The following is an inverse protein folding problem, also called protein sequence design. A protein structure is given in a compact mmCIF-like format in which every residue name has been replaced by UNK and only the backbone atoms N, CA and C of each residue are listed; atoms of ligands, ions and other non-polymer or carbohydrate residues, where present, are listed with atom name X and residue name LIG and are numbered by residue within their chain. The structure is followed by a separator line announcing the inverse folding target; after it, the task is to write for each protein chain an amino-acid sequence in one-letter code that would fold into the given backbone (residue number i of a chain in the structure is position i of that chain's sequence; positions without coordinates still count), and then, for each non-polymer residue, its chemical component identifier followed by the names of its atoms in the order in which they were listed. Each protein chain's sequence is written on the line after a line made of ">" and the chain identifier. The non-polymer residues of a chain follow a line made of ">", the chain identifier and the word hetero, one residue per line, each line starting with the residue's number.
data_IF_013077230247
#
_entry.id   IF_013077230247
#
_cell.length_a   1.000
_cell.length_b   1.000
_cell.length_c   1.000
_cell.angle_alpha   90.00
_cell.angle_beta   90.00
_cell.angle_gamma   90.00
#
_symmetry.space_group_name_H-M   'P 1'
#
loop_
_entity.id
_entity.type
_entity.pdbx_description
1 polymer ?
#
# COMPACT_ATOMS: atom_id res chain seq x y z
N UNK A 1 0.57 -15.47 -79.25
CA UNK A 1 0.07 -14.28 -78.87
C UNK A 1 1.02 -13.81 -77.66
N UNK A 2 1.80 -13.19 -77.69
CA UNK A 2 2.48 -12.72 -76.98
C UNK A 2 2.11 -11.80 -76.06
N UNK A 3 1.95 -10.97 -74.67
CA UNK A 3 1.95 -10.06 -74.23
C UNK A 3 2.97 -10.17 -72.78
N UNK A 4 3.83 -8.67 -73.00
CA UNK A 4 4.87 -8.93 -71.93
C UNK A 4 4.31 -7.91 -70.93
N UNK A 5 4.55 -8.10 -69.55
CA UNK A 5 3.98 -6.84 -68.74
C UNK A 5 5.24 -6.52 -67.92
N UNK A 6 5.54 -5.21 -68.55
CA UNK A 6 6.84 -4.43 -68.06
C UNK A 6 6.92 -3.87 -66.35
N UNK A 7 8.29 -4.20 -65.86
CA UNK A 7 8.36 -3.74 -64.81
C UNK A 7 8.95 -2.71 -64.59
N UNK A 8 7.98 -1.41 -63.53
CA UNK A 8 8.09 -0.28 -63.30
C UNK A 8 9.12 -0.43 -61.79
N UNK A 9 10.38 0.44 -61.77
CA UNK A 9 10.93 0.63 -61.20
C UNK A 9 10.35 1.95 -60.14
N UNK A 10 10.19 2.05 -59.15
CA UNK A 10 9.79 3.24 -58.41
C UNK A 10 11.22 3.37 -57.57
N UNK A 11 12.14 4.46 -58.22
CA UNK A 11 13.10 5.06 -57.57
C UNK A 11 12.96 6.10 -56.46
N UNK A 12 13.02 5.64 -55.16
CA UNK A 12 12.90 6.50 -53.83
C UNK A 12 13.31 7.66 -53.88
N UNK A 13 13.00 8.97 -54.03
CA UNK A 13 13.20 10.55 -53.84
C UNK A 13 14.38 10.40 -53.38
N UNK A 14 15.14 11.31 -53.43
CA UNK A 14 16.45 11.22 -52.67
C UNK A 14 16.41 12.02 -51.59
N UNK A 15 14.90 13.08 -51.27
CA UNK A 15 14.38 13.75 -50.34
C UNK A 15 14.25 12.39 -49.13
N UNK A 16 13.50 11.68 -49.33
CA UNK A 16 13.43 10.99 -48.29
C UNK A 16 14.94 10.07 -46.90
N UNK A 17 15.60 9.27 -48.39
CA UNK A 17 17.38 9.58 -47.79
C UNK A 17 17.74 10.66 -46.92
N UNK A 18 17.67 11.69 -47.00
CA UNK A 18 17.91 12.86 -46.03
C UNK A 18 17.50 13.25 -45.19
N UNK A 19 16.10 13.24 -44.89
CA UNK A 19 15.65 13.11 -43.78
C UNK A 19 15.56 11.79 -42.85
N UNK A 20 15.82 10.70 -43.28
CA UNK A 20 16.51 9.74 -42.52
C UNK A 20 18.33 9.40 -41.94
N UNK A 21 18.88 10.91 -42.33
CA UNK A 21 20.04 10.71 -41.99
C UNK A 21 20.46 11.68 -40.83
N UNK A 22 18.97 12.50 -41.16
CA UNK A 22 19.13 13.60 -39.85
C UNK A 22 18.45 13.19 -38.46
N UNK A 23 17.91 12.31 -38.94
CA UNK A 23 17.08 11.24 -37.71
C UNK A 23 17.83 10.24 -36.62
N UNK A 24 19.06 10.26 -37.74
CA UNK A 24 20.59 9.22 -37.31
C UNK A 24 21.40 10.01 -36.45
N UNK A 25 21.43 11.58 -36.41
CA UNK A 25 22.59 12.14 -35.98
C UNK A 25 22.07 12.63 -34.52
N UNK A 26 20.87 12.25 -34.17
CA UNK A 26 20.40 12.85 -32.79
C UNK A 26 20.56 11.83 -31.80
N UNK A 27 20.90 10.50 -32.23
CA UNK A 27 20.92 9.51 -31.28
C UNK A 27 22.31 8.85 -30.39
N UNK A 28 23.16 9.52 -30.97
CA UNK A 28 25.22 9.40 -30.87
C UNK A 28 25.54 9.90 -29.17
N UNK A 29 25.46 9.57 -28.53
CA UNK A 29 26.06 9.93 -27.69
C UNK A 29 28.12 9.96 -27.74
N UNK A 30 28.44 10.90 -27.41
CA UNK A 30 29.95 11.35 -27.13
C UNK A 30 30.66 10.90 -25.84
N UNK A 31 31.23 9.85 -25.99
CA UNK A 31 32.19 9.04 -24.85
C UNK A 31 33.25 10.18 -24.99
N UNK A 32 33.07 10.60 -23.92
CA UNK A 32 34.62 11.60 -23.31
C UNK A 32 35.08 10.96 -22.30
N UNK A 33 35.94 10.19 -21.98
CA UNK A 33 36.86 9.94 -20.64
C UNK A 33 37.19 11.27 -20.10
N UNK A 34 36.96 11.45 -18.65
CA UNK A 34 37.95 12.37 -18.11
C UNK A 34 37.41 11.44 -16.30
N UNK A 35 38.97 10.67 -16.16
CA UNK A 35 39.04 10.57 -14.81
C UNK A 35 38.99 11.54 -13.69
N UNK A 36 37.93 11.58 -12.63
CA UNK A 36 38.47 12.56 -11.74
C UNK A 36 37.33 12.47 -10.73
N UNK A 37 38.20 11.74 -9.49
CA UNK A 37 37.42 11.92 -7.79
C UNK A 37 36.02 12.08 -7.14
N UNK A 38 35.79 11.22 -6.85
CA UNK A 38 34.76 10.36 -5.43
C UNK A 38 34.46 12.21 -5.07
N UNK A 39 32.82 12.18 -5.03
CA UNK A 39 32.12 12.99 -4.60
C UNK A 39 30.65 12.02 -4.84
N UNK A 40 30.38 11.44 -4.42
CA UNK A 40 28.82 11.37 -4.42
C UNK A 40 27.89 11.73 -4.40
N UNK A 41 27.45 12.48 -5.97
CA UNK A 41 26.66 13.78 -6.38
C UNK A 41 25.19 12.39 -6.28
N UNK A 42 24.50 12.72 -5.64
CA UNK A 42 22.81 12.31 -5.38
C UNK A 42 22.77 12.40 -6.97
N UNK A 43 22.16 11.19 -6.82
CA UNK A 43 21.57 10.90 -8.37
C UNK A 43 20.16 11.75 -8.84
N UNK A 44 20.40 12.96 -10.02
CA UNK A 44 19.19 13.31 -9.56
C UNK A 44 18.49 12.40 -10.00
N UNK A 45 16.43 12.44 -9.74
CA UNK A 45 15.89 11.78 -10.08
C UNK A 45 15.31 11.71 -11.78
N UNK A 46 14.92 10.54 -12.12
CA UNK A 46 14.61 10.84 -14.04
C UNK A 46 13.19 11.20 -13.78
N UNK A 47 12.52 11.11 -13.27
CA UNK A 47 11.09 11.71 -13.03
C UNK A 47 10.96 13.64 -13.20
N UNK A 48 9.73 13.73 -14.02
CA UNK A 48 9.72 15.01 -14.09
C UNK A 48 9.58 15.91 -12.93
N UNK A 49 9.74 17.15 -12.67
CA UNK A 49 9.32 17.87 -11.57
C UNK A 49 7.57 17.73 -11.35
N UNK A 50 7.68 17.47 -9.94
CA UNK A 50 5.94 17.49 -9.60
C UNK A 50 6.10 18.28 -8.18
N UNK A 51 4.82 18.36 -7.37
CA UNK A 51 4.35 18.83 -6.56
C UNK A 51 5.39 17.57 -5.56
N UNK A 52 5.52 17.50 -4.59
CA UNK A 52 6.08 16.79 -3.19
C UNK A 52 5.01 16.04 -2.83
N UNK A 53 4.69 14.54 -3.34
CA UNK A 53 3.24 13.99 -2.59
C UNK A 53 2.99 13.37 -1.07
N UNK A 54 2.95 13.87 -0.12
CA UNK A 54 3.19 13.60 1.47
C UNK A 54 2.00 13.54 2.33
N UNK A 55 0.75 12.46 1.51
CA UNK A 55 -0.27 12.27 1.89
C UNK A 55 -0.21 10.93 2.47
N UNK A 56 -0.88 10.29 3.43
CA UNK A 56 -0.79 8.96 3.54
C UNK A 56 -1.24 8.12 2.32
N UNK A 57 -0.99 8.21 1.45
CA UNK A 57 -0.51 7.04 -0.01
C UNK A 57 -1.98 8.05 -0.87
N UNK A 58 -1.96 7.48 -2.19
CA UNK A 58 -0.37 7.55 -3.14
C UNK A 58 0.73 8.09 -2.42
N UNK A 59 1.68 7.80 -2.30
CA UNK A 59 3.13 8.04 -2.09
C UNK A 59 4.05 8.20 -2.99
N UNK A 60 5.68 8.77 -3.08
CA UNK A 60 5.83 9.23 -3.76
C UNK A 60 6.63 7.49 -4.53
N UNK A 61 7.05 7.43 -5.40
CA UNK A 61 7.60 6.31 -6.56
C UNK A 61 9.37 6.31 -6.22
N UNK A 62 10.21 5.03 -6.83
CA UNK A 62 11.02 4.78 -7.04
C UNK A 62 11.41 4.97 -8.15
N UNK A 63 12.66 5.73 -8.95
CA UNK A 63 12.59 5.44 -10.62
C UNK A 63 13.02 4.14 -11.23
N UNK A 64 12.93 3.48 -10.42
CA UNK A 64 13.33 2.14 -10.81
C UNK A 64 11.71 1.30 -10.39
N UNK A 65 10.67 1.83 -10.18
CA UNK A 65 9.42 1.37 -10.09
C UNK A 65 8.51 2.04 -11.09
N UNK A 66 8.62 2.90 -12.23
CA UNK A 66 8.26 3.81 -12.52
C UNK A 66 9.23 3.59 -14.12
N UNK A 67 10.16 3.38 -13.95
CA UNK A 67 10.78 2.20 -15.39
C UNK A 67 10.43 1.00 -15.33
N UNK A 68 9.65 0.78 -14.37
CA UNK A 68 9.13 -0.97 -14.43
C UNK A 68 7.67 -0.82 -14.83
N UNK A 69 6.85 0.52 -14.32
CA UNK A 69 5.68 0.57 -14.86
C UNK A 69 5.35 0.79 -16.45
N UNK A 70 7.07 1.24 -17.08
CA UNK A 70 6.63 1.48 -18.40
C UNK A 70 7.14 0.08 -19.33
N UNK A 71 7.24 -1.06 -18.80
CA UNK A 71 7.46 -1.85 -20.05
C UNK A 71 6.48 -2.29 -20.93
N UNK A 72 6.64 -2.62 -21.92
CA UNK A 72 5.81 -2.83 -23.42
C UNK A 72 4.93 -4.00 -22.94
N UNK A 73 3.89 -3.97 -23.63
CA UNK A 73 2.96 -4.75 -23.31
C UNK A 73 3.30 -6.21 -23.50
N UNK A 74 3.00 -7.14 -22.85
CA UNK A 74 2.77 -8.26 -22.46
C UNK A 74 2.05 -9.25 -22.71
N UNK A 75 2.54 -10.41 -23.11
CA UNK A 75 0.78 -12.01 -22.38
C UNK A 75 1.16 -12.14 -21.09
N UNK A 76 0.07 -12.35 -20.71
CA UNK A 76 0.11 -13.04 -19.39
C UNK A 76 0.48 -14.07 -19.36
N UNK A 77 0.42 -14.70 -20.08
CA UNK A 77 0.89 -16.24 -20.17
C UNK A 77 2.30 -16.12 -20.66
N UNK A 78 3.07 -15.55 -21.22
CA UNK A 78 4.15 -15.51 -21.85
C UNK A 78 4.85 -15.93 -20.07
N UNK A 79 5.82 -17.36 -20.91
CA UNK A 79 7.27 -17.42 -19.81
C UNK A 79 7.85 -16.60 -18.89
N UNK A 80 7.92 -15.62 -19.47
CA UNK A 80 8.52 -14.17 -18.97
C UNK A 80 8.12 -13.38 -17.81
N UNK A 81 6.71 -12.96 -18.45
CA UNK A 81 5.67 -12.65 -16.97
C UNK A 81 5.33 -14.15 -16.01
N UNK A 82 5.00 -14.82 -16.25
CA UNK A 82 4.96 -16.16 -15.44
C UNK A 82 5.97 -16.28 -14.73
N UNK A 83 7.22 -15.94 -14.85
CA UNK A 83 8.56 -15.91 -14.13
C UNK A 83 8.62 -14.49 -13.22
N UNK A 84 8.02 -13.17 -13.89
CA UNK A 84 8.19 -11.79 -12.87
C UNK A 84 7.10 -12.13 -11.89
N UNK A 85 5.83 -12.75 -12.11
CA UNK A 85 4.67 -12.82 -11.36
C UNK A 85 4.66 -13.89 -9.90
N UNK A 86 5.37 -15.21 -10.72
CA UNK A 86 5.64 -16.02 -9.87
C UNK A 86 6.69 -15.49 -8.46
N UNK A 87 7.99 -14.79 -9.18
CA UNK A 87 8.88 -14.13 -8.37
C UNK A 87 8.03 -13.28 -7.17
N UNK A 88 7.19 -12.05 -7.60
CA UNK A 88 6.62 -11.13 -6.84
C UNK A 88 5.96 -12.08 -5.55
N UNK A 89 5.03 -12.75 -6.38
CA UNK A 89 4.83 -13.87 -4.97
C UNK A 89 5.11 -14.28 -4.07
N UNK A 90 6.52 -14.91 -4.63
CA UNK A 90 7.20 -15.56 -3.76
C UNK A 90 8.11 -14.09 -3.03
N UNK A 91 8.22 -13.58 -3.27
CA UNK A 91 9.33 -12.17 -2.37
C UNK A 91 7.93 -11.49 -1.15
N UNK A 92 6.60 -11.40 -1.67
CA UNK A 92 5.20 -11.48 -0.96
C UNK A 92 5.40 -11.85 0.17
N UNK A 93 5.66 -13.38 0.11
CA UNK A 93 5.83 -14.25 1.60
C UNK A 93 7.16 -13.59 2.08
N UNK A 94 8.26 -13.13 1.84
CA UNK A 94 8.89 -12.76 2.47
C UNK A 94 8.29 -11.87 3.11
N UNK A 95 8.06 -10.59 2.65
CA UNK A 95 7.85 -9.16 3.17
C UNK A 95 6.57 -9.76 4.19
N UNK A 96 5.52 -10.61 4.25
CA UNK A 96 5.27 -11.06 5.23
C UNK A 96 5.51 -12.23 6.42
N UNK A 97 6.97 -12.30 6.27
CA UNK A 97 7.34 -13.29 7.10
C UNK A 97 6.49 -14.75 7.26
N UNK A 98 6.19 -14.93 5.98
CA UNK A 98 5.39 -16.41 5.89
C UNK A 98 6.41 -17.38 5.03
N UNK A 99 6.56 -18.35 6.06
CA UNK A 99 7.10 -19.64 5.43
C UNK A 99 6.28 -21.19 5.13
N UNK A 100 5.08 -20.49 5.93
CA UNK A 100 4.01 -21.70 5.78
C UNK A 100 3.33 -22.06 4.47
N UNK A 101 3.65 -23.25 3.54
CA UNK A 101 3.38 -23.64 2.09
C UNK A 101 1.45 -23.38 1.89
N UNK A 102 1.07 -23.88 2.96
CA UNK A 102 -0.48 -24.02 3.10
C UNK A 102 -0.83 -22.53 2.66
N UNK A 103 -0.68 -21.86 3.54
CA UNK A 103 -0.95 -20.15 2.85
C UNK A 103 -0.66 -20.11 1.77
N UNK A 104 -1.21 -19.18 1.08
CA UNK A 104 -1.16 -18.43 -0.68
C UNK A 104 -1.27 -16.86 -0.44
N UNK A 105 -0.28 -16.05 -1.25
CA UNK A 105 -0.12 -15.00 -1.44
C UNK A 105 -1.18 -14.50 -3.00
N UNK A 106 -1.78 -13.62 -2.47
CA UNK A 106 -2.30 -12.73 -3.69
C UNK A 106 -1.81 -11.42 -4.47
N UNK A 107 -2.03 -11.13 -5.46
CA UNK A 107 -2.09 -10.09 -6.22
C UNK A 107 -2.89 -9.92 -7.41
N UNK A 108 -4.08 -9.13 -6.99
CA UNK A 108 -5.37 -9.24 -7.86
C UNK A 108 -5.55 -7.76 -8.64
N UNK A 109 -5.91 -7.44 -9.65
CA UNK A 109 -6.10 -5.95 -9.91
C UNK A 109 -7.24 -5.17 -9.14
N UNK A 110 -7.13 -4.07 -8.64
CA UNK A 110 -8.64 -3.78 -7.65
C UNK A 110 -7.47 -3.17 -6.69
N UNK A 111 -8.26 -2.29 -6.38
CA UNK A 111 -7.67 -1.22 -4.86
C UNK A 111 -7.54 -2.07 -3.69
N UNK A 112 -7.15 -1.68 -2.34
CA UNK A 112 -7.15 -2.49 -1.07
C UNK A 112 -8.62 -2.85 -0.60
N UNK A 113 -9.45 -1.98 -0.83
CA UNK A 113 -10.81 -2.35 -0.62
C UNK A 113 -11.42 -3.64 -1.22
N UNK A 114 -10.93 -4.51 -2.21
CA UNK A 114 -11.21 -5.59 -2.72
C UNK A 114 -10.54 -6.55 -1.63
N UNK A 115 -9.59 -6.10 -1.13
CA UNK A 115 -9.43 -7.23 0.52
C UNK A 115 -10.22 -7.58 1.17
N UNK A 116 -11.25 -6.50 1.32
CA UNK A 116 -12.25 -6.39 2.25
C UNK A 116 -13.50 -7.54 1.91
N UNK A 117 -13.70 -7.09 0.18
CA UNK A 117 -14.88 -8.35 -0.39
C UNK A 117 -13.98 -9.49 -0.44
N UNK A 118 -12.79 -9.69 -0.28
CA UNK A 118 -12.29 -11.11 -0.36
C UNK A 118 -12.16 -11.33 1.38
N UNK A 119 -12.37 -11.22 2.29
CA UNK A 119 -12.84 -11.33 3.63
C UNK A 119 -14.44 -11.60 3.69
N UNK A 120 -15.23 -10.79 3.27
CA UNK A 120 -16.56 -10.34 3.40
C UNK A 120 -17.12 -11.56 2.41
N UNK A 121 -16.93 -12.31 0.93
CA UNK A 121 -17.27 -12.75 -0.08
C UNK A 121 -16.74 -14.15 0.73
N UNK A 122 -15.64 -14.67 1.34
CA UNK A 122 -15.13 -15.62 1.09
C UNK A 122 -15.08 -16.71 2.77
N UNK A 123 -14.92 -15.75 3.45
CA UNK A 123 -14.67 -16.05 5.20
C UNK A 123 -15.43 -16.06 6.08
N UNK A 124 -16.97 -14.90 5.40
CA UNK A 124 -18.19 -14.59 6.35
C UNK A 124 -19.51 -15.16 5.62
N UNK A 125 -20.29 -16.30 6.05
CA UNK A 125 -21.46 -16.92 5.14
C UNK A 125 -22.51 -15.61 6.05
N UNK A 126 -23.54 -15.39 4.86
CA UNK A 126 -24.28 -14.49 5.36
C UNK A 126 -25.35 -15.10 6.97
N UNK A 127 -25.52 -13.94 7.62
CA UNK A 127 -25.83 -14.36 9.14
C UNK A 127 -25.10 -14.58 9.74
N UNK A 128 -23.42 -14.84 9.39
CA UNK A 128 -22.63 -14.96 10.83
C UNK A 128 -22.19 -13.60 10.94
N UNK A 129 -21.69 -13.61 12.34
CA UNK A 129 -21.37 -12.48 13.04
C UNK A 129 -19.56 -12.40 13.18
N UNK A 130 -19.18 -11.08 13.10
CA UNK A 130 -17.99 -9.94 12.82
C UNK A 130 -17.16 -9.44 13.57
N UNK A 131 -16.34 -9.43 14.36
CA UNK A 131 -15.78 -8.15 15.10
C UNK A 131 -15.57 -7.58 14.64
N UNK A 132 -15.70 -5.89 14.47
CA UNK A 132 -14.52 -5.43 13.98
C UNK A 132 -14.01 -4.25 14.82
N UNK A 133 -12.61 -4.43 14.88
CA UNK A 133 -12.06 -3.57 16.20
C UNK A 133 -11.64 -2.01 15.24
N UNK A 134 -12.78 -0.73 16.29
CA UNK A 134 -12.50 0.43 15.49
C UNK A 134 -12.36 1.64 16.05
N UNK A 135 -10.97 2.15 14.92
CA UNK A 135 -10.16 2.97 15.58
C UNK A 135 -10.40 3.97 14.82
N UNK A 136 -11.47 4.08 13.65
CA UNK A 136 -11.40 5.13 12.48
C UNK A 136 -11.95 4.83 11.80
N UNK A 137 -12.23 5.63 10.23
CA UNK A 137 -12.68 5.59 8.94
C UNK A 137 -13.08 4.38 8.60
N UNK A 138 -11.51 3.86 8.72
CA UNK A 138 -11.76 1.99 7.68
C UNK A 138 -12.36 1.24 7.90
N UNK A 139 -12.35 1.25 9.77
CA UNK A 139 -13.18 0.07 10.37
C UNK A 139 -14.51 0.08 10.32
N UNK A 140 -15.27 1.49 10.27
CA UNK A 140 -16.20 1.73 9.86
C UNK A 140 -16.72 1.32 7.97
N UNK A 141 -15.53 1.44 7.20
CA UNK A 141 -16.09 0.84 6.14
C UNK A 141 -16.11 -0.51 6.03
N UNK A 142 -15.22 -1.07 6.45
CA UNK A 142 -15.18 -2.61 6.54
C UNK A 142 -16.80 -3.59 6.99
N UNK A 143 -16.83 -2.22 8.25
CA UNK A 143 -17.99 -3.21 8.57
C UNK A 143 -19.06 -3.20 7.45
N UNK A 144 -19.58 -1.94 6.95
CA UNK A 144 -20.08 -1.80 6.17
C UNK A 144 -19.98 -2.38 4.40
N UNK A 145 -19.02 -3.07 4.35
CA UNK A 145 -18.42 -4.15 3.36
C UNK A 145 -18.78 -5.70 3.73
N UNK A 146 -18.71 -6.08 5.46
CA UNK A 146 -18.92 -6.94 5.78
C UNK A 146 -20.46 -7.21 5.98
N UNK A 147 -21.28 -6.14 6.36
CA UNK A 147 -23.15 -5.74 6.06
C UNK A 147 -23.42 -6.35 4.83
N UNK A 148 -22.80 -5.42 4.18
CA UNK A 148 -22.74 -5.45 2.06
C UNK A 148 -23.37 -6.96 1.67
N UNK A 149 -21.79 -7.88 2.19
CA UNK A 149 -22.06 -9.62 1.98
C UNK A 149 -23.16 -10.28 3.04
N UNK A 150 -23.78 -9.18 3.57
CA UNK A 150 -24.83 -10.21 4.62
C UNK A 150 -24.66 -10.96 5.93
N UNK A 151 -22.76 -10.64 6.05
CA UNK A 151 -22.18 -10.84 7.59
C UNK A 151 -23.39 -9.48 8.56
N UNK A 152 -22.81 -9.89 9.50
CA UNK A 152 -23.34 -9.05 11.03
C UNK A 152 -22.47 -8.40 11.53
N UNK A 153 -21.76 -7.12 11.61
CA UNK A 153 -20.60 -6.65 12.23
C UNK A 153 -21.49 -6.28 13.37
N UNK A 154 -19.92 -6.47 14.57
CA UNK A 154 -20.32 -5.83 15.83
C UNK A 154 -18.59 -4.82 15.63
N UNK A 155 -18.96 -3.64 15.89
CA UNK A 155 -18.12 -2.70 16.00
C UNK A 155 -17.92 -2.11 17.35
N UNK A 156 -16.56 -2.29 17.81
CA UNK A 156 -15.84 -2.08 19.40
C UNK A 156 -15.73 -0.92 19.51
N UNK A 157 -15.99 -0.01 19.53
CA UNK A 157 -15.46 1.61 18.97
C UNK A 157 -14.47 1.81 20.50
N UNK A 158 -13.45 2.63 19.61
CA UNK A 158 -12.57 2.75 20.82
C UNK A 158 -12.96 4.89 20.33
N UNK A 159 -12.46 5.02 21.91
CA UNK A 159 -12.25 6.78 21.73
C UNK A 159 -11.27 6.97 20.55
N UNK A 160 -12.02 8.58 19.96
CA UNK A 160 -11.12 8.95 19.20
C UNK A 160 -9.14 8.97 19.24
N UNK A 161 -8.89 8.74 18.27
CA UNK A 161 -7.37 8.56 18.52
C UNK A 161 -6.71 7.36 19.85
N UNK A 162 -7.90 6.90 20.19
CA UNK A 162 -6.70 6.14 20.82
C UNK A 162 -7.40 4.21 20.51
N UNK A 163 -6.75 3.58 21.12
CA UNK A 163 -6.69 2.06 20.46
C UNK A 163 -8.10 1.16 21.34
N UNK A 164 -8.66 0.24 20.85
CA UNK A 164 -9.51 -0.65 21.39
C UNK A 164 -8.78 -1.65 23.00
N UNK A 165 -9.10 -1.83 23.64
CA UNK A 165 -8.24 -2.10 24.59
C UNK A 165 -8.58 -4.21 24.77
N UNK A 166 -7.62 -4.67 24.83
CA UNK A 166 -7.73 -5.99 25.15
C UNK A 166 -8.65 -6.49 25.95
N UNK A 167 -8.89 -5.80 27.11
CA UNK A 167 -9.87 -6.15 27.96
C UNK A 167 -11.67 -5.71 27.28
N UNK A 168 -11.45 -5.18 26.94
CA UNK A 168 -12.91 -5.25 25.96
C UNK A 168 -13.04 -6.25 24.87
N UNK A 169 -12.00 -6.41 24.35
CA UNK A 169 -11.95 -7.40 23.13
C UNK A 169 -12.28 -8.66 23.43
N UNK A 170 -11.20 -9.08 24.83
CA UNK A 170 -11.93 -10.14 25.74
C UNK A 170 -13.41 -10.56 26.20
N UNK A 171 -13.61 -9.56 26.47
CA UNK A 171 -15.20 -9.10 27.36
C UNK A 171 -15.99 -9.42 25.58
N UNK A 172 -16.27 -9.13 24.71
CA UNK A 172 -16.59 -9.16 23.79
C UNK A 172 -16.95 -10.93 23.12
N UNK A 173 -15.49 -11.44 23.47
CA UNK A 173 -15.27 -12.33 22.51
C UNK A 173 -15.67 -13.74 23.81
N UNK A 174 -16.26 -13.32 24.83
CA UNK A 174 -16.67 -14.12 25.91
C UNK A 174 -17.89 -14.07 25.82
N UNK A 175 -18.57 -13.38 25.80
CA UNK A 175 -19.99 -12.86 25.39
C UNK A 175 -20.74 -13.69 24.19
N UNK A 176 -19.82 -13.60 23.08
CA UNK A 176 -20.35 -13.95 21.21
C UNK A 176 -19.19 -14.55 20.95
N UNK A 177 -19.74 -15.46 20.03
CA UNK A 177 -18.78 -16.01 19.04
C UNK A 177 -18.68 -15.24 17.73
N UNK A 178 -17.50 -14.81 17.17
CA UNK A 178 -17.54 -14.13 16.27
C UNK A 178 -16.58 -15.55 15.09
N UNK A 179 -17.17 -15.30 13.81
CA UNK A 179 -16.56 -15.73 12.91
C UNK A 179 -15.23 -15.32 12.17
N UNK A 180 -14.91 -13.80 12.43
CA UNK A 180 -13.97 -13.00 12.03
C UNK A 180 -13.54 -12.38 12.99
N UNK A 181 -12.53 -12.07 13.92
CA UNK A 181 -12.00 -10.20 14.22
C UNK A 181 -11.52 -9.62 13.11
N UNK A 182 -11.89 -8.51 12.92
CA UNK A 182 -11.27 -7.68 12.09
C UNK A 182 -10.35 -6.33 12.69
N UNK A 183 -9.10 -5.90 12.27
CA UNK A 183 -8.19 -5.03 12.85
C UNK A 183 -7.57 -4.38 11.89
N UNK A 184 -7.77 -2.70 11.59
CA UNK A 184 -7.61 -1.68 10.65
C UNK A 184 -5.81 -2.00 11.77
N UNK A 185 -4.60 -2.22 11.13
CA UNK A 185 -3.52 -2.08 11.74
C UNK A 185 -3.14 -0.71 12.31
N UNK A 186 -2.72 0.39 10.91
CA UNK A 186 -2.56 1.80 10.94
C UNK A 186 -4.14 2.07 10.39
N UNK A 187 -5.25 2.96 11.55
CA UNK A 187 -5.96 4.00 10.68
C UNK A 187 -5.41 4.91 10.33
N UNK A 188 -5.39 5.20 8.85
CA UNK A 188 -5.14 6.25 8.40
C UNK A 188 -5.81 7.40 8.38
N UNK A 189 -7.15 7.59 9.16
CA UNK A 189 -7.72 8.52 9.95
C UNK A 189 -7.72 9.23 11.07
N UNK A 190 -6.97 8.48 11.70
CA UNK A 190 -6.49 8.84 12.94
C UNK A 190 -4.58 9.05 13.26
N UNK A 191 -4.52 7.91 12.64
CA UNK A 191 -2.67 7.55 13.00
C UNK A 191 -2.73 6.60 13.92
N UNK A 192 -3.52 5.67 14.56
CA UNK A 192 -3.65 4.86 15.58
C UNK A 192 -3.39 3.95 14.57
N UNK A 193 -2.06 3.01 15.76
CA UNK A 193 -1.55 1.57 15.54
C UNK A 193 -2.37 0.86 16.56
N UNK A 194 -2.75 -0.07 16.07
CA UNK A 194 -3.30 -1.72 16.98
C UNK A 194 -2.63 -2.39 17.09
N UNK A 195 -1.97 -3.28 18.44
CA UNK A 195 -1.43 -4.12 18.82
C UNK A 195 -1.68 -5.21 18.43
N UNK A 196 -1.37 -5.57 17.09
CA UNK A 196 -2.04 -7.06 16.45
C UNK A 196 -1.28 -8.22 16.66
N UNK A 197 -0.40 -8.19 17.38
CA UNK A 197 0.58 -9.25 18.19
C UNK A 197 -0.20 -9.55 19.25
N UNK A 198 -0.56 -8.84 20.46
CA UNK A 198 -1.16 -8.91 21.72
C UNK A 198 -2.75 -9.45 21.20
N UNK A 199 -3.27 -8.43 20.13
CA UNK A 199 -4.67 -9.16 19.81
C UNK A 199 -5.16 -10.32 19.09
N UNK A 200 -3.94 -11.19 18.89
CA UNK A 200 -4.09 -12.11 17.98
C UNK A 200 -3.70 -13.43 19.07
N UNK A 201 -2.77 -13.00 19.79
CA UNK A 201 -2.76 -14.12 21.39
C UNK A 201 -3.74 -14.19 21.82
N UNK A 202 -4.77 -12.86 22.02
CA UNK A 202 -5.60 -13.49 22.83
C UNK A 202 -6.77 -14.11 22.04
N UNK A 203 -7.11 -13.51 20.68
CA UNK A 203 -8.17 -14.06 19.88
C UNK A 203 -7.68 -15.62 20.49
N UNK A 204 -6.42 -16.00 20.54
CA UNK A 204 -6.19 -17.39 19.98
C UNK A 204 -6.38 -18.58 21.28
N UNK A 205 -6.17 -17.33 22.42
CA UNK A 205 -6.76 -17.71 23.87
C UNK A 205 -8.19 -18.25 24.39
N UNK A 206 -8.93 -17.14 23.46
CA UNK A 206 -10.14 -16.96 24.26
C UNK A 206 -11.07 -17.20 23.38
N UNK A 207 -10.98 -17.31 22.12
CA UNK A 207 -11.79 -18.06 20.56
C UNK A 207 -11.19 -18.64 19.59
N UNK A 208 -10.49 -19.70 19.84
CA UNK A 208 -9.28 -20.10 18.72
C UNK A 208 -9.65 -20.40 17.36
N UNK A 209 -11.47 -20.88 16.99
CA UNK A 209 -11.82 -20.52 15.82
C UNK A 209 -12.46 -19.37 15.27
N UNK A 210 -11.93 -18.36 15.50
CA UNK A 210 -12.36 -17.35 15.46
C UNK A 210 -11.01 -16.45 14.48
N UNK A 211 -11.19 -16.44 12.95
CA UNK A 211 -10.04 -16.26 12.28
C UNK A 211 -9.86 -14.48 12.44
N UNK A 212 -8.30 -14.27 12.77
CA UNK A 212 -7.83 -12.71 12.77
C UNK A 212 -7.40 -12.58 11.49
N UNK A 213 -8.13 -11.27 10.93
CA UNK A 213 -7.74 -10.28 9.95
C UNK A 213 -7.80 -9.44 9.69
N UNK A 214 -6.21 -8.96 9.44
CA UNK A 214 -5.63 -7.35 9.37
C UNK A 214 -5.68 -6.96 8.23
N UNK A 215 -6.24 -5.21 8.36
CA UNK A 215 -5.77 -4.66 7.42
C UNK A 215 -4.86 -3.89 7.34
N UNK A 216 -3.56 -3.92 6.65
CA UNK A 216 -2.26 -3.76 6.47
C UNK A 216 -2.02 -2.50 5.73
N UNK A 217 -2.81 -1.82 5.03
CA UNK A 217 -2.87 -1.15 3.79
C UNK A 217 -2.06 0.19 4.11
N UNK A 218 -2.15 0.41 5.32
CA UNK A 218 -1.11 1.73 5.73
C UNK A 218 -0.28 0.89 6.79
N UNK A 219 0.33 -0.44 6.87
CA UNK A 219 1.19 -0.72 8.05
C UNK A 219 2.15 -1.74 7.34
N UNK A 220 2.12 -2.14 6.51
CA UNK A 220 2.84 -3.32 5.50
C UNK A 220 3.75 -2.71 4.99
N UNK A 221 5.31 -2.81 5.26
CA UNK A 221 6.33 -2.12 4.90
C UNK A 221 6.76 -0.90 5.90
N UNK A 222 6.06 -0.80 6.33
CA UNK A 222 6.19 0.20 7.67
C UNK A 222 6.62 -0.24 9.02
N UNK A 223 5.24 -1.08 9.54
CA UNK A 223 5.42 -1.54 10.42
C UNK A 223 5.70 -3.27 10.70
N UNK A 224 6.19 -4.02 11.80
CA UNK A 224 6.57 -5.28 11.63
C UNK A 224 4.96 -5.91 11.53
N UNK A 225 5.17 -6.61 10.87
CA UNK A 225 3.74 -7.70 10.70
C UNK A 225 4.30 -9.52 10.45
N UNK A 226 4.40 -9.82 10.93
CA UNK A 226 4.84 -11.22 11.92
C UNK A 226 3.47 -12.29 11.21
N UNK A 227 3.55 -12.57 10.09
CA UNK A 227 2.28 -13.75 9.48
C UNK A 227 1.84 -15.03 10.31
N UNK A 228 3.23 -15.57 10.23
CA UNK A 228 3.25 -17.06 10.70
C UNK A 228 3.46 -16.89 12.01
N UNK A 229 4.29 -16.11 12.40
CA UNK A 229 4.98 -15.84 14.31
C UNK A 229 3.44 -15.59 14.92
N UNK A 230 3.00 -14.69 14.36
CA UNK A 230 1.89 -13.98 15.30
C UNK A 230 -0.01 -14.86 15.09
N UNK A 231 0.28 -16.13 14.14
CA UNK A 231 -1.04 -17.27 13.87
C UNK A 231 -1.85 -15.82 13.13
N UNK A 232 -1.65 -15.62 12.32
CA UNK A 232 -2.70 -14.41 11.85
C UNK A 232 -3.39 -15.33 10.84
N UNK A 233 -4.42 -14.62 10.28
CA UNK A 233 -5.09 -16.00 9.21
C UNK A 233 -5.45 -15.13 7.98
N UNK A 234 -5.32 -13.79 7.64
CA UNK A 234 -5.13 -12.83 6.66
C UNK A 234 -4.59 -11.29 6.67
N UNK A 235 -3.71 -11.01 6.28
CA UNK A 235 -3.50 -9.91 6.10
C UNK A 235 -3.60 -9.06 4.56
N UNK A 236 -4.33 -8.46 4.50
CA UNK A 236 -4.32 -7.64 3.23
C UNK A 236 -3.96 -5.66 3.07
N UNK A 237 -3.51 -5.70 2.23
CA UNK A 237 -2.74 -4.45 1.76
C UNK A 237 -3.18 -3.80 -0.07
N UNK A 238 -2.36 -2.72 -0.27
CA UNK A 238 -2.21 -2.10 -1.29
C UNK A 238 -0.73 -1.58 -1.48
N UNK A 239 -1.24 -1.13 -3.19
CA UNK A 239 0.63 -1.23 -3.32
C UNK A 239 1.51 0.61 -3.36
N UNK A 240 -0.34 1.57 -3.17
CA UNK A 240 0.19 2.57 -3.42
C UNK A 240 0.78 3.27 -1.92
N UNK A 241 0.84 2.78 -1.08
CA UNK A 241 1.44 3.01 0.54
C UNK A 241 3.00 2.76 0.42
N UNK A 242 3.62 2.15 1.56
CA UNK A 242 4.51 2.01 2.02
C UNK A 242 5.79 1.01 0.68
N UNK A 243 5.14 0.04 0.25
CA UNK A 243 5.16 -1.00 -1.24
C UNK A 243 5.89 -0.18 -1.80
N UNK A 244 5.36 0.82 -2.12
CA UNK A 244 5.67 2.30 -3.36
C UNK A 244 5.88 2.13 -4.40
N UNK A 245 4.14 1.84 -5.10
CA UNK A 245 3.83 1.32 -6.67
C UNK A 245 2.56 1.82 -6.50
N UNK A 246 2.48 2.29 -7.91
CA UNK A 246 1.30 2.78 -8.45
C UNK A 246 -0.15 2.11 -7.97
N UNK A 247 -1.29 2.66 -7.62
CA UNK A 247 -2.39 2.20 -7.05
C UNK A 247 -2.87 0.94 -8.26
N UNK A 248 -3.56 -0.20 -7.96
CA UNK A 248 -4.48 -1.02 -8.80
C UNK A 248 -4.42 -2.46 -8.89
N UNK A 249 -3.48 -3.05 -7.35
CA UNK A 249 -3.54 -4.05 -7.04
C UNK A 249 -4.10 -4.05 -5.49
N UNK A 250 -5.01 -5.14 -5.31
CA UNK A 250 -5.06 -5.46 -3.78
C UNK A 250 -4.44 -6.46 -3.89
N UNK A 251 -3.40 -6.52 -2.71
CA UNK A 251 -2.36 -7.60 -2.31
C UNK A 251 -2.88 -8.24 -0.69
N UNK A 252 -2.80 -9.38 -0.57
CA UNK A 252 -2.75 -10.44 0.42
C UNK A 252 -2.52 -11.77 0.60
N UNK A 253 -1.90 -12.03 1.90
CA UNK A 253 -1.92 -13.76 2.19
C UNK A 253 -3.08 -14.45 3.05
N UNK A 254 -3.40 -15.18 2.42
CA UNK A 254 -4.66 -15.89 3.51
C UNK A 254 -3.49 -17.26 4.23
N UNK A 255 -4.11 -17.43 5.44
CA UNK A 255 -3.31 -18.76 6.07
C UNK A 255 -4.04 -20.20 5.18
N UNK A 256 -3.49 -21.25 5.86
CA UNK A 256 -4.43 -22.32 5.61
C UNK A 256 -5.32 -22.88 6.53
N UNK A 257 -5.60 -22.32 7.27
CA UNK A 257 -6.98 -22.06 8.12
C UNK A 257 -8.04 -21.28 7.38
N UNK A 258 -7.30 -19.77 7.13
CA UNK A 258 -8.55 -19.13 6.26
C UNK A 258 -8.77 -20.09 5.15
N UNK A 259 -8.02 -20.40 4.37
CA UNK A 259 -8.57 -21.44 3.28
C UNK A 259 -9.26 -22.44 3.41
N UNK A 260 -9.37 -22.92 4.87
CA UNK A 260 -9.51 -24.42 5.39
C UNK A 260 -11.26 -24.08 5.70
N UNK A 261 -11.41 -22.70 5.98
CA UNK A 261 -12.75 -22.09 6.27
C UNK A 261 -13.58 -21.65 5.03
N UNK A 262 -13.09 -20.95 3.84
CA UNK A 262 -12.86 -20.91 2.41
C UNK A 262 -13.90 -22.55 2.01
N UNK A 263 -12.42 -23.44 2.53
CA UNK A 263 -13.24 -24.85 1.63
C UNK A 263 -14.61 -25.41 2.08
N UNK A 264 -14.49 -25.29 3.63
CA UNK A 264 -15.81 -26.22 4.32
C UNK A 264 -17.10 -24.98 3.97
N UNK A 265 -17.17 -23.51 3.29
CA UNK A 265 -18.30 -22.94 3.11
C UNK A 265 -19.66 -24.21 2.60
N UNK A 266 -20.54 -23.87 3.02
CA UNK A 266 -22.00 -24.41 3.07
C UNK A 266 -22.43 -23.99 1.83
N UNK A 267 -22.52 -22.63 1.13
CA UNK A 267 -22.80 -21.83 0.16
C UNK A 267 -21.38 -20.86 -0.80
N UNK A 268 -21.60 -21.23 -1.89
CA UNK A 268 -20.67 -20.37 -2.98
C UNK A 268 -20.83 -18.93 -2.77
N UNK A 269 -18.83 -18.41 -2.52
CA UNK A 269 -18.83 -17.35 -2.32
C UNK A 269 -19.98 -16.72 -3.15
N UNK A 270 -20.04 -15.23 -2.60
CA UNK A 270 -20.98 -13.64 -3.16
C UNK A 270 -20.86 -13.01 -4.10
N UNK A 271 -19.40 -13.25 -4.29
CA UNK A 271 -18.85 -12.51 -5.10
C UNK A 271 -17.83 -13.38 -6.77
N UNK A 272 -18.43 -12.95 -7.51
CA UNK A 272 -17.50 -13.73 -8.86
C UNK A 272 -16.33 -12.89 -9.09
N UNK A 273 -15.98 -12.00 -9.00
CA UNK A 273 -14.58 -11.40 -8.88
C UNK A 273 -13.95 -11.54 -8.20
N UNK A 274 -14.32 -11.22 -6.25
CA UNK A 274 -13.64 -11.33 -5.13
C UNK A 274 -13.73 -12.81 -4.99
N UNK A 275 -13.87 -13.83 -5.58
CA UNK A 275 -13.91 -15.27 -5.28
C UNK A 275 -12.67 -16.34 -5.32
N UNK A 276 -12.39 -16.50 -3.90
CA UNK A 276 -11.12 -17.33 -3.75
C UNK A 276 -11.03 -18.83 -4.66
N UNK A 277 -12.34 -19.42 -5.19
CA UNK A 277 -12.53 -20.52 -5.79
C UNK A 277 -12.00 -20.27 -7.26
N UNK A 278 -12.25 -19.04 -7.88
CA UNK A 278 -11.32 -18.78 -9.33
C UNK A 278 -9.81 -18.14 -8.66
N UNK A 279 -9.41 -17.60 -7.71
CA UNK A 279 -8.39 -16.79 -7.66
C UNK A 279 -7.15 -17.98 -7.07
N UNK A 280 -7.79 -18.80 -6.30
CA UNK A 280 -6.62 -19.14 -5.52
C UNK A 280 -5.44 -20.91 -6.10
N UNK A 281 -6.17 -21.12 -7.32
CA UNK A 281 -5.52 -21.83 -8.70
C UNK A 281 -5.19 -20.95 -9.20
N UNK A 282 -5.31 -19.76 -9.50
CA UNK A 282 -4.27 -19.22 -10.52
C UNK A 282 -3.13 -18.76 -10.18
N UNK A 283 -2.91 -18.31 -8.53
CA UNK A 283 -1.92 -18.06 -7.68
C UNK A 283 -0.76 -18.98 -7.37
N UNK A 284 -1.92 -20.23 -7.11
CA UNK A 284 -0.61 -21.36 -7.34
C UNK A 284 -0.37 -21.60 -8.50
N UNK A 285 -0.62 -21.97 -9.37
CA UNK A 285 -0.20 -22.51 -10.84
C UNK A 285 1.02 -20.36 -11.20
N UNK A 286 0.62 -19.47 -10.98
CA UNK A 286 1.80 -18.41 -10.78
C UNK A 286 2.99 -18.69 -10.41
N UNK A 287 2.87 -19.14 -8.69
CA UNK A 287 3.82 -19.22 -7.79
C UNK A 287 4.70 -20.28 -8.39
N UNK A 288 3.72 -21.41 -8.82
CA UNK A 288 4.99 -22.54 -9.57
C UNK A 288 5.02 -22.54 -10.97
N UNK A 289 5.46 -20.79 -10.90
CA UNK A 289 5.94 -21.20 -12.44
C UNK A 289 5.09 -21.67 -13.41
N UNK A 290 4.21 -21.69 -13.55
CA UNK A 290 2.72 -22.28 -14.64
C UNK A 290 1.70 -20.87 -15.15
N UNK A 291 2.03 -20.90 -16.46
CA UNK A 291 0.52 -20.18 -16.60
C UNK A 291 -0.57 -20.46 -16.18
N UNK A 292 -1.39 -19.79 -16.12
CA UNK A 292 -3.02 -19.28 -15.88
C UNK A 292 -3.71 -18.38 -16.01
N UNK A 293 -4.99 -18.50 -16.25
CA UNK A 293 -6.04 -17.45 -16.66
C UNK A 293 -7.50 -17.47 -15.64
N UNK A 294 -7.47 -16.79 -14.98
CA UNK A 294 -9.28 -16.55 -14.83
C UNK A 294 -9.65 -14.84 -15.63
N UNK A 295 -8.89 -13.59 -14.90
CA UNK A 295 -8.70 -12.47 -15.97
C UNK A 295 -7.29 -12.01 -15.67
N UNK A 296 -7.19 -10.97 -16.64
CA UNK A 296 -6.60 -10.45 -17.37
C UNK A 296 -5.04 -9.42 -15.95
N UNK A 297 -4.38 -10.16 -15.83
CA UNK A 297 -3.65 -9.52 -15.02
C UNK A 297 -3.05 -8.09 -14.96
N UNK A 298 -2.62 -7.25 -14.46
CA UNK A 298 -2.29 -5.65 -14.71
C UNK A 298 -0.99 -5.91 -14.69
N UNK A 299 -0.09 -6.34 -16.25
CA UNK A 299 1.57 -6.75 -16.22
C UNK A 299 2.30 -5.50 -15.73
N UNK A 300 2.15 -4.61 -15.94
CA UNK A 300 2.96 -3.33 -15.29
C UNK A 300 2.77 -3.47 -14.14
N UNK A 301 1.70 -3.39 -13.63
CA UNK A 301 1.54 -3.16 -12.01
C UNK A 301 2.37 -4.63 -10.94
N UNK A 302 2.43 -5.61 -11.98
CA UNK A 302 3.01 -6.70 -11.43
C UNK A 302 5.03 -6.50 -11.57
N UNK A 303 5.06 -5.95 -12.86
CA UNK A 303 6.58 -5.68 -13.00
C UNK A 303 6.82 -4.95 -12.03
N UNK A 304 6.09 -3.37 -11.62
CA UNK A 304 6.57 -2.39 -10.68
C UNK A 304 6.88 -3.16 -9.37
N UNK A 305 5.45 -4.08 -8.87
CA UNK A 305 5.73 -4.47 -7.70
C UNK A 305 7.03 -5.67 -7.43
N UNK A 306 7.39 -6.58 -8.30
CA UNK A 306 8.35 -7.13 -8.44
C UNK A 306 9.57 -6.15 -8.17
N UNK A 307 9.76 -5.14 -8.71
CA UNK A 307 10.81 -4.06 -8.45
C UNK A 307 10.77 -3.72 -7.46
N UNK A 308 9.57 -2.79 -6.62
CA UNK A 308 9.57 -2.82 -5.11
C UNK A 308 10.03 -3.44 -4.17
N UNK A 309 9.39 -4.90 -4.40
CA UNK A 309 9.99 -5.89 -3.51
C UNK A 309 11.26 -6.19 -3.61
N UNK A 310 11.84 -6.03 -4.41
CA UNK A 310 13.32 -6.23 -4.75
C UNK A 310 14.30 -4.95 -4.03
N UNK A 311 13.78 -4.04 -4.08
CA UNK A 311 14.33 -2.93 -3.14
C UNK A 311 14.05 -2.84 -1.29
N UNK A 312 12.89 -3.29 -1.18
CA UNK A 312 12.39 -3.10 0.24
C UNK A 312 12.94 -4.49 0.40
N UNK A 313 13.40 -5.61 0.40
CA UNK A 313 14.14 -7.00 0.65
C UNK A 313 15.54 -6.67 0.25
N UNK A 314 16.25 -6.14 0.15
CA UNK A 314 17.86 -5.78 -0.30
C UNK A 314 18.44 -5.48 0.71
N UNK A 315 17.64 -5.02 1.49
CA UNK A 315 17.82 -4.85 3.25
C UNK A 315 17.12 -5.08 4.18
N UNK A 316 18.11 -5.85 5.42
CA UNK A 316 16.72 -6.67 6.70
C UNK A 316 15.36 -5.54 6.83
N UNK A 317 14.72 -5.98 6.77
CA UNK A 317 12.97 -5.81 6.92
C UNK A 317 12.89 -4.79 8.37
N UNK A 318 14.06 -5.59 9.44
CA UNK A 318 14.09 -4.46 10.42
C UNK A 318 14.70 -3.39 10.63
N UNK A 319 15.53 -3.02 9.62
CA UNK A 319 16.83 -2.06 9.60
C UNK A 319 15.42 -0.89 8.92
N UNK A 320 14.79 -1.52 7.84
CA UNK A 320 13.24 -0.43 6.89
C UNK A 320 12.34 -0.19 8.13
N UNK A 321 11.75 -0.75 9.39
CA UNK A 321 10.79 -0.59 10.05
C UNK A 321 11.55 0.18 11.04
N UNK A 322 12.89 0.31 11.13
CA UNK A 322 13.49 1.35 12.18
C UNK A 322 13.54 2.68 11.73
N UNK A 323 13.83 2.61 10.06
CA UNK A 323 13.89 3.71 9.26
C UNK A 323 12.81 4.87 9.73
N UNK A 324 11.81 4.28 9.08
CA UNK A 324 10.00 4.75 9.24
C UNK A 324 10.05 5.41 10.53
N UNK A 325 10.25 4.55 12.08
CA UNK A 325 10.23 5.02 13.39
C UNK A 325 10.65 5.87 13.28
N UNK A 326 12.47 5.93 13.00
CA UNK A 326 13.40 7.32 13.51
C UNK A 326 12.86 8.55 12.85
N UNK A 327 12.20 8.53 11.26
CA UNK A 327 11.63 9.67 10.62
C UNK A 327 10.20 10.07 11.66
N UNK A 328 9.43 9.08 11.67
CA UNK A 328 8.67 9.21 12.54
C UNK A 328 8.20 9.94 13.87
N UNK A 329 9.19 9.88 14.41
CA UNK A 329 9.83 10.34 15.49
C UNK A 329 10.12 11.72 15.31
N UNK A 330 10.84 11.87 14.81
CA UNK A 330 11.48 13.47 14.29
C UNK A 330 10.57 14.16 13.25
N UNK A 331 9.36 13.56 12.85
CA UNK A 331 8.41 14.76 12.14
C UNK A 331 7.43 14.81 13.45
N UNK A 332 6.99 13.98 14.51
CA UNK A 332 6.11 13.99 15.62
C UNK A 332 7.06 15.08 16.40
N UNK A 333 8.16 14.70 16.96
CA UNK A 333 8.90 16.15 17.82
C UNK A 333 9.09 17.69 17.13
N UNK A 334 8.76 17.67 15.60
CA UNK A 334 9.14 18.76 14.97
C UNK A 334 7.71 19.50 15.37
N UNK A 335 6.62 18.58 14.88
CA UNK A 335 5.12 19.16 15.58
C UNK A 335 4.66 19.28 16.36
N UNK A 336 5.14 18.97 17.49
CA UNK A 336 5.36 19.19 18.71
C UNK A 336 6.08 20.82 19.30
N UNK A 337 7.10 20.51 18.64
CA UNK A 337 8.02 21.70 18.74
C UNK A 337 7.54 22.94 17.97
N UNK A 338 6.32 22.96 16.90
CA UNK A 338 5.32 24.10 16.66
C UNK A 338 4.05 24.05 17.40
N UNK A 339 4.02 23.91 19.04
CA UNK A 339 2.77 23.68 19.75
C UNK A 339 1.88 22.54 18.97
N UNK A 340 2.07 21.95 18.00
CA UNK A 340 0.34 21.05 17.36
C UNK A 340 0.49 20.08 18.41
N UNK A 341 -0.18 19.61 18.48
CA UNK A 341 -1.08 17.92 18.97
C UNK A 341 -1.48 16.96 17.61
N UNK A 342 -0.79 15.71 18.22
CA UNK A 342 -1.28 14.68 17.22
C UNK A 342 -3.39 14.22 17.56
N UNK A 343 -3.74 13.18 16.41
CA UNK A 343 -4.82 13.00 16.80
C UNK A 343 -4.80 11.53 17.39
N UNK A 344 -4.10 11.02 17.51
CA UNK A 344 -3.45 9.63 18.26
C UNK A 344 -2.62 9.63 19.41
N UNK A 345 -3.79 10.07 20.69
CA UNK A 345 -2.94 10.08 21.56
C UNK A 345 -2.28 9.00 22.68
N UNK A 346 -2.36 8.01 22.08
CA UNK A 346 -1.69 7.26 22.79
C UNK A 346 -0.08 6.58 22.77
N UNK A 347 1.00 6.85 23.67
CA UNK A 347 2.06 6.82 23.57
C UNK A 347 2.32 5.33 23.16
N UNK A 348 3.49 5.02 22.31
CA UNK A 348 4.09 3.25 21.56
C UNK A 348 2.47 2.94 20.93
N UNK A 349 1.29 3.53 20.82
CA UNK A 349 0.33 3.10 19.54
C UNK A 349 0.16 4.36 18.75
N UNK A 350 1.13 4.90 18.12
CA UNK A 350 1.23 6.03 17.23
C UNK A 350 1.90 5.59 15.70
N UNK A 351 1.23 5.10 14.62
CA UNK A 351 1.96 4.88 13.30
C UNK A 351 3.13 5.24 13.07
N UNK A 352 3.95 5.14 12.51
CA UNK A 352 5.56 5.03 12.19
C UNK A 352 5.24 5.24 10.55
N UNK A 353 4.26 5.52 9.45
CA UNK A 353 3.95 6.08 8.27
C UNK A 353 3.39 6.97 8.11
N UNK A 354 2.40 7.19 9.45
CA UNK A 354 1.47 8.68 8.74
C UNK A 354 1.58 9.33 10.32
N UNK A 355 1.17 10.61 10.80
CA UNK A 355 1.33 11.37 11.46
C UNK A 355 -0.40 12.24 11.11
N UNK A 356 -1.46 12.30 12.11
CA UNK A 356 -2.58 13.03 11.94
C UNK A 356 -2.24 14.09 12.80
N UNK A 357 -2.54 15.46 12.42
CA UNK A 357 -2.56 16.75 13.03
C UNK A 357 -3.38 17.35 13.53
N UNK A 358 -3.74 17.95 14.89
CA UNK A 358 -4.78 18.77 14.69
C UNK A 358 -4.48 20.52 14.28
N UNK A 359 -5.28 20.90 13.39
CA UNK A 359 -5.04 22.31 13.74
C UNK A 359 -4.83 23.40 14.67
N UNK A 360 -4.36 24.62 14.81
CA UNK A 360 -4.45 25.13 16.00
C UNK A 360 -5.32 25.92 15.78
N UNK A 361 -5.92 26.60 16.79
CA UNK A 361 -7.47 27.29 16.74
C UNK A 361 -7.17 28.42 16.25
N UNK A 362 -7.92 28.72 15.37
CA UNK A 362 -8.16 30.07 14.18
C UNK A 362 -7.75 29.87 12.93
N UNK A 363 -6.91 28.32 12.91
CA UNK A 363 -6.25 28.35 11.46
C UNK A 363 -7.73 27.01 10.94
N UNK A 364 -8.04 27.20 9.81
CA UNK A 364 -8.81 26.80 8.93
C UNK A 364 -8.43 25.32 7.96
N UNK A 365 -8.40 24.19 7.19
CA UNK A 365 -7.58 23.61 6.45
C UNK A 365 -7.89 24.61 5.25
N UNK A 366 -8.85 24.77 4.70
CA UNK A 366 -9.30 25.93 3.51
C UNK A 366 -8.21 26.60 3.35
N UNK A 367 -7.51 27.41 4.38
CA UNK A 367 -6.61 28.44 4.34
C UNK A 367 -5.36 27.76 4.61
N UNK A 368 -4.99 26.46 5.25
CA UNK A 368 -4.01 25.87 5.40
C UNK A 368 -3.00 25.03 4.08
N UNK A 369 -3.87 24.37 4.04
CA UNK A 369 -3.38 23.24 2.26
C UNK A 369 -3.33 23.86 1.42
N UNK A 370 -4.30 25.02 0.88
CA UNK A 370 -3.42 25.56 -0.77
C UNK A 370 -2.08 26.34 -0.54
N UNK A 371 -1.65 27.05 0.73
CA UNK A 371 -1.02 27.60 1.22
C UNK A 371 0.72 26.52 1.11
N UNK A 372 0.42 25.46 1.68
CA UNK A 372 1.20 24.52 1.96
C UNK A 372 1.41 23.70 0.75
N UNK A 373 0.80 23.61 -0.63
CA UNK A 373 0.59 23.30 -1.77
C UNK A 373 1.09 24.23 -2.44
N UNK A 374 0.97 25.67 -2.20
CA UNK A 374 2.09 26.62 -3.32
C UNK A 374 3.25 26.56 -3.32
N UNK A 375 3.85 25.78 -2.07
CA UNK A 375 5.23 25.64 -1.84
C UNK A 375 5.67 24.53 -2.24
N UNK A 376 4.61 23.66 -3.37
CA UNK A 376 5.09 22.18 -3.74
C UNK A 376 4.59 21.05 -2.84
N UNK A 377 4.08 21.06 -1.99
CA UNK A 377 4.08 19.81 -0.80
C UNK A 377 2.21 19.79 -0.67
N UNK A 378 2.04 18.39 -1.38
CA UNK A 378 0.45 17.82 -1.14
C UNK A 378 0.27 17.40 0.06
N UNK A 379 -0.23 17.54 1.20
CA UNK A 379 -0.61 17.04 2.32
C UNK A 379 -2.29 16.49 2.19
N UNK A 380 -2.65 16.09 3.20
CA UNK A 380 -4.36 15.35 2.90
C UNK A 380 -4.57 15.82 4.34
N UNK A 381 -5.74 16.89 4.15
CA UNK A 381 -7.38 16.87 4.73
C UNK A 381 -7.57 15.75 5.91
N UNK A 382 -8.31 15.57 6.88
CA UNK A 382 -8.91 15.03 7.96
C UNK A 382 -9.80 14.06 7.38
N UNK A 383 -10.13 13.14 7.60
CA UNK A 383 -11.01 11.94 7.17
C UNK A 383 -12.12 11.25 8.03
N UNK A 384 -11.89 11.26 9.17
CA UNK A 384 -12.62 10.89 10.47
C UNK A 384 -13.95 11.39 10.24
N UNK A 385 -14.92 10.93 10.45
CA UNK A 385 -16.23 11.81 10.70
C UNK A 385 -16.17 12.78 10.98
N UNK A 386 -16.04 12.58 12.12
CA UNK A 386 -16.54 13.82 13.82
C UNK A 386 -15.56 14.50 13.43
N UNK A 387 -14.41 14.41 13.26
CA UNK A 387 -13.15 15.73 12.98
C UNK A 387 -12.59 16.05 11.74
N UNK A 388 -13.33 15.77 10.29
CA UNK A 388 -12.34 15.46 9.27
C UNK A 388 -12.19 17.02 9.11
N UNK A 389 -12.67 18.19 9.85
CA UNK A 389 -12.57 19.52 9.03
C UNK A 389 -11.39 20.45 10.23
N UNK A 390 -10.93 19.14 11.28
CA UNK A 390 -10.09 19.79 12.57
C UNK A 390 -8.94 19.46 12.50
N UNK A 391 -8.20 18.50 11.76
CA UNK A 391 -6.85 17.69 11.08
C UNK A 391 -6.26 17.82 9.67
N UNK A 392 -4.90 17.79 9.31
CA UNK A 392 -4.58 17.67 8.51
C UNK A 392 -3.79 15.95 8.50
N UNK A 393 -3.42 15.54 7.68
CA UNK A 393 -2.55 14.25 7.51
C UNK A 393 -1.08 14.14 6.75
N UNK A 394 -0.27 13.79 7.52
CA UNK A 394 1.48 13.50 6.61
C UNK A 394 1.37 12.53 6.64
N UNK A 395 2.10 11.78 5.15
CA UNK A 395 2.25 10.71 4.74
C UNK A 395 3.82 10.56 5.10
N UNK A 396 4.23 9.59 5.69
CA UNK A 396 5.83 9.55 6.17
C UNK A 396 6.29 8.24 5.48
N UNK A 397 5.93 7.28 4.62
CA UNK A 397 6.30 6.15 4.27
C UNK A 397 7.14 6.08 2.60
N UNK A 398 7.37 4.70 2.41
CA UNK A 398 8.24 4.25 1.22
C UNK A 398 9.94 5.01 1.21
N UNK A 399 9.73 5.76 -0.16
CA UNK A 399 10.93 6.70 -0.81
C UNK A 399 11.43 7.40 0.04
N UNK A 400 10.45 8.23 0.03
CA UNK A 400 10.46 9.29 0.73
C UNK A 400 11.18 9.47 2.31
N UNK A 401 11.25 7.91 2.48
CA UNK A 401 11.97 7.75 4.18
C UNK A 401 13.32 7.08 4.06
N UNK A 402 13.20 6.06 2.94
CA UNK A 402 14.20 4.80 2.64
C UNK A 402 15.22 5.51 1.85
N UNK A 403 14.92 6.75 1.11
CA UNK A 403 16.36 7.06 0.31
C UNK A 403 17.03 8.46 1.06
N UNK A 404 17.99 8.15 1.49
CA UNK A 404 18.81 9.14 2.71
C UNK A 404 19.12 10.80 2.17
N UNK A 405 19.05 10.45 0.31
CA UNK A 405 19.50 11.58 -0.19
C UNK A 405 17.83 12.54 -0.47
N UNK A 406 16.83 12.36 0.12
CA UNK A 406 15.58 12.60 -0.06
C UNK A 406 15.39 13.93 1.21
N UNK A 407 15.34 15.07 0.71
CA UNK A 407 14.82 16.09 1.58
C UNK A 407 13.57 16.50 1.50
N UNK A 408 12.46 15.14 1.58
CA UNK A 408 11.66 15.78 1.38
C UNK A 408 10.55 16.21 2.47
N UNK A 409 10.82 15.78 3.64
CA UNK A 409 10.47 16.09 5.23
C UNK A 409 11.00 17.46 5.77
N UNK A 410 12.36 17.93 5.65
CA UNK A 410 12.95 18.92 5.37
C UNK A 410 11.86 20.38 4.73
N UNK A 411 11.62 19.94 3.63
CA UNK A 411 10.79 20.96 2.69
C UNK A 411 9.84 20.97 3.31
N UNK A 412 8.91 19.79 3.78
CA UNK A 412 7.72 19.85 4.12
C UNK A 412 6.98 20.05 5.60
N UNK A 413 8.03 19.95 6.21
CA UNK A 413 8.05 20.69 7.48
C UNK A 413 8.00 22.24 7.73
N UNK A 414 8.91 22.77 6.89
CA UNK A 414 9.47 24.02 6.86
C UNK A 414 8.33 24.42 5.66
N UNK A 415 7.65 24.54 4.96
CA UNK A 415 6.51 24.82 4.65
C UNK A 415 5.27 24.43 5.28
N UNK A 416 5.37 23.54 6.12
CA UNK A 416 3.84 23.66 7.07
C UNK A 416 4.49 24.89 8.23
N UNK A 417 5.37 24.93 8.36
CA UNK A 417 5.77 26.36 9.61
C UNK A 417 5.22 27.45 9.15
N UNK A 418 5.81 27.76 7.70
CA UNK A 418 5.68 29.29 7.11
C UNK A 418 4.27 29.46 6.88
N UNK A 419 3.38 28.40 6.12
CA UNK A 419 2.27 28.49 6.11
C UNK A 419 1.00 28.73 7.28
N UNK A 420 1.71 27.88 8.42
CA UNK A 420 1.02 28.32 9.74
C UNK A 420 1.46 29.80 10.26
N UNK A 421 2.15 30.45 9.95
CA UNK A 421 2.43 31.73 10.35
C UNK A 421 1.54 32.48 9.38
N UNK A 422 1.74 32.29 7.92
CA UNK A 422 0.43 33.06 7.10
C UNK A 422 -0.73 33.20 7.28
N UNK A 423 -0.90 31.96 7.98
CA UNK A 423 -2.57 31.68 8.18
C UNK A 423 -2.60 32.24 9.94
N UNK A 424 -1.58 33.45 10.06
CA UNK A 424 -2.12 34.00 11.51
C UNK A 424 -1.28 33.02 12.80
N UNK A 425 -0.60 31.73 13.00
CA UNK A 425 -0.52 31.37 14.09
C UNK A 425 1.20 31.22 14.35
N UNK A 426 1.21 32.05 15.58
CA UNK A 426 2.80 31.97 15.58
C UNK A 426 3.77 30.77 16.29
N UNK A 427 4.53 29.67 15.30
CA UNK A 427 5.23 28.91 15.78
C UNK A 427 6.17 29.16 16.80
#
# INVERSE_FOLDING_TARGET
>A
MSRRHSHSHSTISSSAALRLAQLSSHFTPAVSSQQSSTMTKSKASAQAAHPLTLIPGPVEFSDEVLAAMATPSQSHVSPQFVEVFGDALGLLRQLFFNTDKRAQTFAIAGAGTLGWDFVAANLIEPGEDALVLHTGYFADSLADCIATYGGKPTQLKAPIGDIVTLDAIESALKEKKFKVVTITHVDTSTGVLSDIKSIAALVRAVSPETLVIVDGVCSVGVEEIRFDDWDLDLVLTAPQKAIGVPAGLSIFIASGRALDVFRARKAPPTSYYASLAKWLPIMQNYEAKKPSYFSTPPVQNIHALLASLKQILAVPLADRFAAHARMSDRIKATIASYGLKQVAVREGYQANGMTAVYLPDGVALPDLLPRIASRGIVLAGGLHKEIATKYFRIGHMGVSVTDEDREDFDKALAAIKESLAEAGYTV
#
